data_IF_176172976744
#
_entry.id   IF_176172976744
#
_cell.length_a   1.000
_cell.length_b   1.000
_cell.length_c   1.000
_cell.angle_alpha   90.00
_cell.angle_beta   90.00
_cell.angle_gamma   90.00
#
_symmetry.space_group_name_H-M   'P 1'
#
loop_
_entity.id
_entity.type
_entity.pdbx_description
1 polymer ?
#
# COMPACT_ATOMS: atom_id res chain seq x y z
N UNK A 1 3.93 -8.37 -4.57
CA UNK A 1 3.25 -8.70 -6.10
C UNK A 1 3.24 -9.68 -5.93
N UNK A 2 3.52 -10.75 -6.31
CA UNK A 2 3.71 -11.91 -7.25
C UNK A 2 2.81 -12.66 -6.30
N UNK A 3 2.67 -12.67 -5.23
CA UNK A 3 2.35 -13.65 -3.87
C UNK A 3 0.79 -13.81 -4.00
N UNK A 4 0.25 -12.32 -4.04
CA UNK A 4 -1.32 -12.22 -3.86
C UNK A 4 -1.97 -12.31 -5.98
N UNK A 5 -0.57 -12.06 -6.99
CA UNK A 5 -1.10 -12.65 -8.20
C UNK A 5 -1.88 -14.11 -8.14
N UNK A 6 -0.63 -14.65 -7.45
CA UNK A 6 -0.82 -16.24 -8.00
C UNK A 6 -2.36 -16.92 -7.00
N UNK A 7 -2.74 -15.84 -5.93
CA UNK A 7 -3.92 -15.95 -5.30
C UNK A 7 -5.16 -15.84 -5.73
N UNK A 8 -4.62 -15.09 -7.33
CA UNK A 8 -6.25 -14.23 -8.20
C UNK A 8 -6.48 -12.75 -7.04
N UNK A 9 -5.15 -12.01 -6.76
CA UNK A 9 -5.49 -11.18 -6.20
C UNK A 9 -4.38 -10.34 -6.71
N UNK A 10 -4.19 -8.91 -5.47
CA UNK A 10 -3.54 -8.00 -6.50
C UNK A 10 -2.94 -7.09 -4.49
N UNK A 11 -1.85 -6.60 -4.72
CA UNK A 11 -1.57 -5.70 -3.50
C UNK A 11 -2.47 -4.63 -2.83
N UNK A 12 -3.10 -4.47 -2.04
CA UNK A 12 -4.14 -3.79 -1.45
C UNK A 12 -3.20 -2.13 -2.13
N UNK A 13 -4.70 -1.11 -2.85
CA UNK A 13 -4.73 -0.60 -3.41
C UNK A 13 -5.81 0.34 -2.79
N UNK A 14 -6.12 0.82 -1.48
CA UNK A 14 -7.37 1.34 -0.74
C UNK A 14 -7.89 2.24 -1.77
N UNK A 15 -8.65 2.55 -1.38
CA UNK A 15 -10.21 3.79 -2.07
C UNK A 15 -9.84 4.91 -1.35
N UNK A 16 -9.54 4.81 0.17
CA UNK A 16 -9.37 6.46 0.87
C UNK A 16 -8.69 5.79 2.23
N UNK A 17 -8.51 6.67 2.56
CA UNK A 17 -8.40 6.67 4.12
C UNK A 17 -9.17 5.90 5.20
N UNK A 18 -10.63 6.14 5.16
CA UNK A 18 -11.10 5.37 5.90
C UNK A 18 -11.33 3.81 5.20
N UNK A 19 -10.65 3.22 4.33
CA UNK A 19 -10.65 1.89 4.20
C UNK A 19 -9.09 1.75 4.97
N UNK A 20 -8.01 2.21 5.34
CA UNK A 20 -7.00 1.87 6.50
C UNK A 20 -7.21 2.16 7.37
N UNK A 21 -8.29 3.38 7.79
CA UNK A 21 -8.37 3.25 9.54
C UNK A 21 -8.99 2.12 9.70
N UNK A 22 -10.31 1.45 8.77
CA UNK A 22 -10.99 0.02 9.10
C UNK A 22 -9.97 -1.06 8.96
N UNK A 23 -9.01 -1.08 7.95
CA UNK A 23 -7.71 -2.24 8.06
C UNK A 23 -6.63 -1.84 9.17
N UNK A 24 -6.72 -0.77 9.81
CA UNK A 24 -5.68 -0.74 10.93
C UNK A 24 -6.71 -1.21 11.96
N UNK A 25 -7.76 -1.27 12.17
CA UNK A 25 -8.50 -1.66 13.41
C UNK A 25 -9.14 -3.07 13.41
N UNK A 26 -9.19 -3.79 12.35
CA UNK A 26 -9.30 -5.39 12.14
C UNK A 26 -7.79 -6.16 12.42
N UNK A 27 -6.58 -5.68 11.67
CA UNK A 27 -5.13 -5.65 12.21
C UNK A 27 -4.93 -5.47 13.72
N UNK A 28 -5.57 -5.12 14.29
CA UNK A 28 -5.32 -4.47 15.78
C UNK A 28 -4.34 -3.56 16.07
N UNK A 29 -4.27 -3.01 15.11
CA UNK A 29 -3.42 -1.32 15.22
C UNK A 29 -1.79 -2.15 15.33
N UNK A 30 -1.36 -2.56 13.85
CA UNK A 30 -0.34 -3.43 14.10
C UNK A 30 1.07 -1.89 14.52
N UNK A 31 2.00 -2.67 14.54
CA UNK A 31 3.00 -2.06 14.83
C UNK A 31 4.19 -1.71 13.75
N UNK A 32 3.94 -3.28 12.76
CA UNK A 32 4.47 -3.15 11.84
C UNK A 32 4.53 -2.83 10.82
N UNK A 33 5.66 -2.80 9.98
CA UNK A 33 5.22 -2.70 8.49
C UNK A 33 4.30 -3.36 7.40
N UNK A 34 3.90 -3.22 6.41
CA UNK A 34 3.33 -4.00 5.35
C UNK A 34 3.51 -3.14 3.90
N UNK A 35 3.55 -3.98 2.92
CA UNK A 35 3.64 -3.71 1.84
C UNK A 35 2.11 -3.57 1.38
N UNK A 36 2.35 -2.44 0.50
CA UNK A 36 0.84 -2.32 -0.42
C UNK A 36 1.37 -2.35 -1.90
N UNK A 37 0.36 -1.86 -2.63
CA UNK A 37 0.38 -1.67 -3.82
C UNK A 37 0.64 -0.05 -4.56
N UNK A 38 1.37 0.26 -4.20
CA UNK A 38 2.31 2.04 -4.13
C UNK A 38 3.44 2.02 -4.61
N UNK A 39 3.85 2.60 -5.47
CA UNK A 39 5.25 2.76 -6.04
C UNK A 39 5.73 4.01 -6.33
N UNK A 40 7.17 4.00 -6.41
CA UNK A 40 7.47 5.47 -7.02
C UNK A 40 7.85 4.92 -8.55
N UNK A 41 7.26 5.24 -9.34
CA UNK A 41 7.93 5.13 -10.73
C UNK A 41 9.32 5.78 -10.94
N UNK A 42 9.96 4.55 -12.46
CA UNK A 42 11.43 4.61 -12.66
C UNK A 42 11.42 6.12 -13.28
N UNK A 43 10.55 6.34 -13.75
CA UNK A 43 10.62 8.36 -14.41
C UNK A 43 10.49 9.17 -13.62
N UNK A 44 10.03 9.18 -11.95
CA UNK A 44 10.19 9.68 -11.01
C UNK A 44 9.55 11.46 -10.73
N UNK A 45 7.84 10.78 -10.81
CA UNK A 45 7.06 12.08 -11.00
C UNK A 45 6.10 11.84 -9.73
N UNK A 46 6.32 10.79 -8.93
CA UNK A 46 5.40 10.79 -7.76
C UNK A 46 4.86 9.13 -7.06
N UNK A 47 4.39 9.16 -6.24
CA UNK A 47 3.80 7.78 -5.96
C UNK A 47 2.64 7.66 -7.30
N UNK A 48 2.63 6.11 -7.53
CA UNK A 48 1.56 5.71 -8.59
C UNK A 48 1.48 4.30 -7.87
N UNK A 49 -0.03 4.20 -8.15
CA UNK A 49 -0.81 2.45 -7.82
C UNK A 49 -0.37 1.41 -8.73
N UNK A 50 -0.97 0.04 -8.60
CA UNK A 50 -0.66 -0.60 -9.31
C UNK A 50 -1.51 -0.33 -10.96
N UNK A 51 -2.65 0.01 -10.74
CA UNK A 51 -3.76 0.33 -11.72
C UNK A 51 -3.00 1.59 -12.84
N UNK A 52 -1.91 1.95 -12.52
CA UNK A 52 -1.47 3.65 -12.83
C UNK A 52 -1.87 4.61 -11.99
N UNK A 53 -2.87 4.85 -12.01
CA UNK A 53 -3.39 6.05 -11.09
C UNK A 53 -2.21 6.87 -10.22
N UNK A 54 -1.81 8.18 -9.97
CA UNK A 54 -1.39 8.44 -8.97
C UNK A 54 -1.94 9.00 -7.80
N UNK A 55 -1.15 8.88 -6.86
CA UNK A 55 -1.98 9.30 -5.59
C UNK A 55 -2.18 10.62 -5.41
N UNK A 56 -3.59 10.60 -4.64
CA UNK A 56 -4.29 12.11 -4.34
C UNK A 56 -3.85 12.18 -2.77
N UNK A 57 -2.89 12.95 -2.74
CA UNK A 57 -2.53 13.46 -1.03
C UNK A 57 -3.45 13.83 -0.32
N UNK A 58 -3.90 14.45 -0.98
CA UNK A 58 -5.64 14.77 0.09
C UNK A 58 -5.89 14.09 0.84
N UNK A 59 -6.48 12.74 0.23
CA UNK A 59 -7.14 11.47 0.80
C UNK A 59 -6.42 10.36 1.61
N UNK A 60 -5.13 10.49 1.73
CA UNK A 60 -4.62 9.79 2.81
C UNK A 60 -3.20 10.58 3.54
N UNK A 61 -3.20 9.80 4.95
CA UNK A 61 -2.20 10.21 5.96
C UNK A 61 -0.90 9.50 5.20
N UNK A 62 0.12 10.43 4.87
CA UNK A 62 1.35 9.97 4.56
C UNK A 62 1.92 10.23 5.70
N UNK A 63 3.14 9.67 5.92
CA UNK A 63 4.22 9.68 6.60
C UNK A 63 5.73 10.10 5.55
N UNK A 64 6.30 11.63 5.73
CA UNK A 64 7.09 12.18 5.41
C UNK A 64 8.02 11.22 4.54
N UNK A 65 8.47 11.37 3.39
CA UNK A 65 9.04 11.08 2.61
C UNK A 65 10.53 10.78 2.54
N UNK A 66 11.17 10.03 2.42
CA UNK A 66 12.71 9.10 2.75
C UNK A 66 13.28 9.44 1.62
N UNK A 67 13.78 10.19 1.39
CA UNK A 67 13.98 9.73 -0.19
C UNK A 67 15.50 8.34 -0.56
N UNK A 68 15.63 8.13 -1.69
CA UNK A 68 15.80 6.72 -1.91
C UNK A 68 14.69 5.12 -1.55
N UNK A 69 13.63 5.83 -1.02
CA UNK A 69 12.86 4.81 -0.58
C UNK A 69 12.01 5.11 -2.04
N UNK A 70 11.29 3.60 -2.79
CA UNK A 70 10.13 3.58 -3.61
C UNK A 70 9.49 3.33 -3.73
N UNK A 71 9.04 1.80 -2.06
CA UNK A 71 7.62 1.17 -2.65
C UNK A 71 7.14 1.79 -0.89
N UNK A 72 5.93 1.49 -1.62
CA UNK A 72 4.72 2.09 -0.25
C UNK A 72 4.92 1.00 0.66
N UNK A 73 4.54 1.68 2.03
CA UNK A 73 4.17 0.38 3.11
C UNK A 73 3.02 0.86 3.60
N UNK A 74 2.27 0.20 4.91
CA UNK A 74 1.24 0.81 5.41
C UNK A 74 1.73 0.64 6.64
N UNK A 75 1.54 1.05 7.84
CA UNK A 75 1.94 1.16 9.27
C UNK A 75 1.12 2.20 10.11
N UNK A 76 0.29 0.92 10.98
CA UNK A 76 -1.02 1.34 10.99
C UNK A 76 -2.12 1.83 10.40
N UNK A 77 -2.41 3.05 10.10
CA UNK A 77 -3.51 3.76 8.94
C UNK A 77 -2.59 4.69 8.24
N UNK A 78 -1.38 4.69 8.57
CA UNK A 78 -0.47 5.83 7.71
C UNK A 78 0.15 5.44 6.53
N UNK A 79 0.33 5.53 5.20
CA UNK A 79 1.05 5.45 4.00
C UNK A 79 2.60 6.13 4.68
N UNK A 80 3.88 5.26 4.30
CA UNK A 80 5.16 5.35 4.21
C UNK A 80 6.08 4.66 3.05
N UNK A 81 7.48 5.49 2.92
CA UNK A 81 7.88 4.56 2.09
C UNK A 81 9.15 3.62 2.46
N UNK A 82 9.41 2.61 1.80
CA UNK A 82 10.61 1.40 2.31
C UNK A 82 11.57 1.77 0.99
N UNK A 83 12.69 0.68 1.47
CA UNK A 83 13.05 -0.03 0.23
C UNK A 83 13.05 -1.19 -0.11
N UNK A 84 12.36 -1.25 -1.57
CA UNK A 84 11.94 -2.15 -2.18
C UNK A 84 12.42 -3.61 -2.05
N UNK A 85 13.80 -3.94 -1.23
CA UNK A 85 14.59 -4.87 -0.79
C UNK A 85 14.08 -5.42 0.36
N UNK A 86 13.31 -4.86 1.04
CA UNK A 86 13.15 -4.97 2.57
C UNK A 86 12.01 -6.10 2.71
N UNK A 87 12.48 -6.80 3.92
CA UNK A 87 11.75 -8.07 3.78
C UNK A 87 10.69 -8.19 5.08
N UNK A 88 9.33 -7.28 4.46
CA UNK A 88 8.21 -7.25 5.16
C UNK A 88 7.06 -8.13 4.64
N UNK A 89 6.51 -7.92 5.16
CA UNK A 89 4.73 -8.56 4.91
C UNK A 89 4.19 -7.98 3.86
N UNK A 90 3.27 -8.32 3.57
CA UNK A 90 2.44 -7.85 2.87
C UNK A 90 0.92 -7.73 2.67
N UNK A 91 -0.24 -7.04 2.64
CA UNK A 91 -1.61 -7.42 2.00
C UNK A 91 -1.99 -7.41 0.92
N UNK A 92 -2.73 -8.49 0.80
CA UNK A 92 -3.34 -8.89 -0.92
C UNK A 92 -4.85 -8.17 -0.84
N UNK A 93 -5.55 -7.63 -1.89
CA UNK A 93 -6.79 -7.86 -1.96
C UNK A 93 -7.61 -8.53 -3.04
N UNK A 94 -8.91 -8.50 -3.24
CA UNK A 94 -9.56 -8.90 -4.16
C UNK A 94 -10.91 -8.69 -4.12
N UNK A 95 -11.68 -8.06 -4.98
CA UNK A 95 -12.96 -8.28 -5.39
C UNK A 95 -13.81 -9.12 -4.51
N UNK A 96 -14.43 -9.20 -3.92
CA UNK A 96 -15.88 -9.61 -3.44
C UNK A 96 -16.68 -10.54 -4.71
N UNK A 97 -16.65 -11.68 -4.40
CA UNK A 97 -17.54 -12.47 -5.98
C UNK A 97 -18.42 -12.87 -5.03
N UNK A 98 -19.79 -12.34 -5.88
CA UNK A 98 -20.79 -12.89 -4.95
C UNK A 98 -21.44 -14.19 -6.11
N UNK A 99 -20.81 -15.39 -5.75
CA UNK A 99 -21.00 -16.61 -5.98
C UNK A 99 -22.05 -17.55 -5.03
#
# INVERSE_FOLDING_TARGET
KRDCVRRGAELLTPGDQDELDFLNEILQKPSRYFWIGLSIASTGKGWTWLNGSHLDQSRFRLSPRDEGRACGVLRGDRISSDSCSSGLQWICQKEATWL
#
